data_IF_882709434369
#
_entry.id   IF_882709434369
#
_cell.length_a   1.000
_cell.length_b   1.000
_cell.length_c   1.000
_cell.angle_alpha   90.00
_cell.angle_beta   90.00
_cell.angle_gamma   90.00
#
_symmetry.space_group_name_H-M   'P 1'
#
loop_
_entity.id
_entity.type
_entity.pdbx_description
1 polymer ?
#
# COMPACT_ATOMS: atom_id res chain seq x y z
N UNK A 1 -16.25 -6.80 27.21
CA UNK A 1 -15.53 -7.83 28.08
C UNK A 1 -15.27 -9.18 27.24
N UNK A 2 -16.22 -9.67 26.68
CA UNK A 2 -16.09 -11.00 26.45
C UNK A 2 -15.12 -11.48 25.20
N UNK A 3 -15.08 -10.52 24.18
CA UNK A 3 -14.26 -10.31 22.30
C UNK A 3 -12.90 -10.25 22.94
N UNK A 4 -12.72 -9.36 24.15
CA UNK A 4 -11.34 -8.81 24.49
C UNK A 4 -10.77 -10.46 24.94
N UNK A 5 -11.83 -10.89 25.77
CA UNK A 5 -11.05 -12.32 26.54
C UNK A 5 -10.32 -13.81 25.38
N UNK A 6 -11.72 -13.18 24.17
CA UNK A 6 -11.68 -14.27 23.08
C UNK A 6 -10.31 -13.92 22.46
N UNK A 7 -10.04 -12.61 22.12
CA UNK A 7 -9.26 -12.40 21.03
C UNK A 7 -7.77 -12.51 22.34
N UNK A 8 -7.68 -12.12 23.45
CA UNK A 8 -6.25 -12.72 24.57
C UNK A 8 -6.60 -14.09 24.44
N UNK A 9 -7.56 -15.37 24.40
CA UNK A 9 -7.47 -16.78 24.11
C UNK A 9 -6.51 -16.87 23.11
N UNK A 10 -6.69 -16.38 21.86
CA UNK A 10 -5.89 -16.43 20.59
C UNK A 10 -4.58 -15.27 20.71
N UNK A 11 -4.18 -15.28 21.91
CA UNK A 11 -3.21 -14.25 21.50
C UNK A 11 -3.19 -13.25 20.86
N UNK A 12 -4.08 -12.59 20.62
CA UNK A 12 -4.58 -11.52 19.65
C UNK A 12 -4.37 -10.12 20.26
N UNK A 13 -5.50 -10.06 21.93
CA UNK A 13 -5.13 -8.67 22.39
C UNK A 13 -4.66 -8.91 24.06
N UNK A 14 -3.27 -9.31 23.31
CA UNK A 14 -2.42 -9.41 24.27
C UNK A 14 -1.53 -8.28 24.87
N UNK A 15 -0.91 -7.09 24.11
CA UNK A 15 -0.47 -5.87 24.02
C UNK A 15 -1.38 -4.97 24.38
N UNK A 16 -0.69 -3.81 24.86
CA UNK A 16 -1.46 -2.59 25.48
C UNK A 16 -2.50 -1.43 23.69
N UNK A 17 -1.39 -2.13 22.52
CA UNK A 17 -1.81 -1.56 21.27
C UNK A 17 -2.84 -2.00 20.81
N UNK A 18 -2.70 -3.25 20.53
CA UNK A 18 -3.86 -4.05 20.28
C UNK A 18 -4.93 -4.46 20.88
N UNK A 19 -5.05 -3.96 22.17
CA UNK A 19 -6.20 -3.74 23.21
C UNK A 19 -6.88 -2.08 22.65
N UNK A 20 -6.01 -1.09 22.59
CA UNK A 20 -6.53 -0.41 21.80
C UNK A 20 -6.96 0.02 20.49
N UNK A 21 -6.84 -0.92 19.84
CA UNK A 21 -7.41 -1.11 18.49
C UNK A 21 -8.85 -1.91 18.89
N UNK A 22 -8.52 -3.11 19.50
CA UNK A 22 -9.77 -3.75 19.71
C UNK A 22 -11.17 -2.69 20.38
N UNK A 23 -10.94 -1.57 21.44
CA UNK A 23 -11.67 -0.69 21.82
C UNK A 23 -12.46 0.20 20.94
N UNK A 24 -11.02 0.61 20.14
CA UNK A 24 -11.70 1.48 19.22
C UNK A 24 -12.91 1.33 17.79
N UNK A 25 -12.08 -0.34 17.56
CA UNK A 25 -12.53 -0.47 16.41
C UNK A 25 -14.34 -0.65 16.59
N UNK A 26 -15.13 -0.05 15.39
CA UNK A 26 -16.54 0.02 15.37
C UNK A 26 -17.27 -1.15 15.01
N UNK A 27 -18.52 -1.82 16.22
CA UNK A 27 -19.01 -3.09 16.22
C UNK A 27 -20.07 -2.91 14.95
N UNK A 28 -20.06 -3.28 13.99
CA UNK A 28 -21.02 -3.33 12.75
C UNK A 28 -22.33 -4.49 13.11
N UNK A 29 -23.09 -3.65 13.19
CA UNK A 29 -24.66 -4.46 13.49
C UNK A 29 -25.57 -4.38 12.18
N UNK A 30 -25.77 -6.19 11.87
CA UNK A 30 -26.58 -6.56 10.91
C UNK A 30 -28.01 -7.36 11.36
N UNK A 31 -28.85 -6.99 11.34
CA UNK A 31 -29.94 -7.46 11.91
C UNK A 31 -30.64 -8.76 10.69
N UNK A 32 -30.75 -9.19 11.42
CA UNK A 32 -31.86 -10.79 10.20
C UNK A 32 -32.78 -10.74 10.49
N UNK A 33 -34.06 -10.25 9.13
CA UNK A 33 -35.20 -9.77 8.97
C UNK A 33 -35.98 -10.26 9.77
N UNK A 34 -36.66 -9.54 9.97
CA UNK A 34 -37.94 -9.01 11.14
C UNK A 34 -38.02 -10.20 12.34
N UNK A 35 -36.25 -10.57 13.06
CA UNK A 35 -36.16 -10.74 13.97
C UNK A 35 -35.45 -9.96 15.12
N UNK A 36 -35.44 -10.34 16.34
CA UNK A 36 -34.60 -9.38 16.98
C UNK A 36 -33.24 -9.98 17.58
N UNK A 37 -32.92 -11.21 16.47
CA UNK A 37 -31.82 -11.61 15.99
C UNK A 37 -31.02 -10.27 15.17
N UNK A 38 -29.80 -10.39 15.40
CA UNK A 38 -28.62 -9.55 14.50
C UNK A 38 -27.29 -10.13 14.77
N UNK A 39 -26.54 -10.65 13.51
CA UNK A 39 -25.07 -10.51 13.75
C UNK A 39 -24.40 -9.46 14.12
N UNK A 40 -23.36 -9.77 14.97
CA UNK A 40 -21.97 -8.25 15.24
C UNK A 40 -21.21 -8.71 14.59
N UNK A 41 -20.37 -7.34 13.97
CA UNK A 41 -18.77 -7.73 13.15
C UNK A 41 -18.13 -6.91 13.87
N UNK A 42 -17.00 -6.94 13.77
CA UNK A 42 -16.01 -6.36 14.43
C UNK A 42 -14.92 -6.60 13.62
N UNK A 43 -14.56 -6.16 12.74
CA UNK A 43 -13.18 -5.73 11.88
C UNK A 43 -12.08 -5.21 12.32
N UNK A 44 -10.30 -6.26 12.68
CA UNK A 44 -8.98 -5.45 13.63
C UNK A 44 -8.36 -5.28 12.29
N UNK A 45 -7.76 -4.41 12.44
CA UNK A 45 -6.18 -4.33 12.12
C UNK A 45 -4.88 -4.43 12.33
N UNK A 46 -4.57 -5.30 12.74
CA UNK A 46 -3.40 -5.14 13.95
C UNK A 46 -1.97 -5.90 13.23
N UNK A 47 -2.37 -6.16 11.69
CA UNK A 47 -0.81 -5.79 11.01
C UNK A 47 -1.63 -5.69 8.99
N UNK A 48 -0.85 -4.92 8.36
CA UNK A 48 -1.18 -4.73 7.27
C UNK A 48 -1.41 -5.76 6.43
N UNK A 49 -2.55 -5.63 5.47
CA UNK A 49 -3.10 -6.88 4.68
C UNK A 49 -3.35 -7.85 5.49
N UNK A 50 -3.60 -7.72 6.93
CA UNK A 50 -4.18 -8.87 7.70
C UNK A 50 -5.73 -8.07 8.37
N UNK A 51 -6.84 -8.74 8.37
CA UNK A 51 -7.90 -8.73 9.22
C UNK A 51 -8.34 -9.50 9.97
N UNK A 52 -8.70 -9.43 11.23
CA UNK A 52 -9.44 -10.38 12.43
C UNK A 52 -10.95 -10.07 11.94
N UNK A 53 -11.45 -11.02 11.78
CA UNK A 53 -13.05 -10.66 12.00
C UNK A 53 -13.31 -11.68 12.94
N UNK A 54 -13.92 -10.58 13.75
CA UNK A 54 -14.76 -11.29 15.11
C UNK A 54 -16.34 -11.15 14.80
N UNK A 55 -16.93 -12.51 14.68
CA UNK A 55 -18.42 -12.54 14.67
C UNK A 55 -18.83 -13.33 15.46
N UNK A 56 -20.61 -13.05 15.97
CA UNK A 56 -21.10 -13.57 16.94
C UNK A 56 -22.42 -12.92 16.88
N UNK A 57 -23.38 -13.38 17.19
CA UNK A 57 -24.82 -13.22 17.20
C UNK A 57 -25.43 -12.37 18.32
N UNK A 58 -26.50 -11.66 18.42
CA UNK A 58 -26.94 -11.51 19.59
C UNK A 58 -28.92 -11.01 19.30
N UNK A 59 -29.71 -10.68 20.38
CA UNK A 59 -30.34 -10.24 20.61
C UNK A 59 -30.62 -9.11 20.97
N UNK A 60 -31.29 -7.76 19.97
CA UNK A 60 -31.45 -6.38 20.46
C UNK A 60 -33.27 -6.08 21.12
N UNK A 61 -33.54 -5.26 21.35
CA UNK A 61 -34.65 -4.40 21.27
C UNK A 61 -34.96 -3.85 20.04
N UNK A 62 -35.84 -4.07 19.68
CA UNK A 62 -36.34 -3.95 18.46
C UNK A 62 -36.60 -2.26 18.64
N UNK A 63 -36.81 -1.67 19.95
CA UNK A 63 -37.51 -0.55 20.35
C UNK A 63 -36.45 0.94 20.34
N UNK A 64 -35.13 0.21 21.22
CA UNK A 64 -34.17 0.83 21.66
C UNK A 64 -32.83 1.17 20.71
N UNK A 65 -33.14 -0.17 20.01
CA UNK A 65 -31.71 -1.40 19.18
C UNK A 65 -30.75 -1.37 20.31
N UNK A 66 -30.55 -1.13 21.48
CA UNK A 66 -29.63 -1.71 22.25
C UNK A 66 -29.33 -3.59 22.67
N UNK A 67 -28.80 -3.88 22.70
CA UNK A 67 -28.42 -5.23 22.75
C UNK A 67 -29.07 -5.95 24.04
N UNK A 68 -30.03 -6.95 24.19
CA UNK A 68 -30.35 -7.25 25.27
C UNK A 68 -29.68 -8.61 25.95
N UNK A 69 -29.13 -9.80 24.61
CA UNK A 69 -28.31 -10.90 24.97
C UNK A 69 -27.48 -10.91 23.84
N UNK A 70 -26.43 -11.73 24.14
CA UNK A 70 -25.37 -12.07 23.49
C UNK A 70 -25.52 -13.49 23.81
N UNK A 71 -24.92 -14.28 22.29
CA UNK A 71 -24.95 -15.99 22.43
C UNK A 71 -23.37 -16.08 22.40
N UNK A 72 -22.74 -16.22 23.47
CA UNK A 72 -21.17 -16.67 23.22
C UNK A 72 -21.05 -17.50 22.56
N UNK A 73 -21.56 -18.88 22.36
CA UNK A 73 -21.58 -19.47 21.37
C UNK A 73 -21.77 -19.78 20.17
N UNK A 74 -21.93 -18.70 19.58
CA UNK A 74 -22.16 -18.07 18.20
C UNK A 74 -20.67 -17.40 18.06
N UNK A 75 -19.74 -16.78 19.02
CA UNK A 75 -18.81 -15.88 18.52
C UNK A 75 -17.52 -16.41 18.09
N UNK A 76 -17.60 -16.24 16.65
CA UNK A 76 -15.91 -16.82 16.02
C UNK A 76 -15.04 -15.91 15.73
N UNK A 77 -13.37 -16.69 15.12
CA UNK A 77 -12.42 -15.53 14.50
C UNK A 77 -12.55 -16.01 13.50
N UNK A 78 -12.08 -15.22 12.33
CA UNK A 78 -11.73 -15.59 10.75
C UNK A 78 -10.92 -14.70 11.01
N UNK A 79 -9.43 -15.64 10.31
CA UNK A 79 -8.26 -14.66 10.14
C UNK A 79 -8.12 -14.47 8.36
N UNK A 80 -8.44 -13.19 7.80
CA UNK A 80 -8.42 -12.63 6.87
C UNK A 80 -7.37 -12.33 6.13
N UNK A 81 -6.47 -12.34 4.96
CA UNK A 81 -5.30 -11.82 4.36
C UNK A 81 -5.56 -11.56 2.87
N UNK A 82 -4.66 -10.22 2.62
CA UNK A 82 -4.60 -10.02 1.61
C UNK A 82 -2.94 -9.52 0.83
N UNK A 83 -2.62 -10.35 1.53
CA UNK A 83 -0.80 -10.37 1.41
C UNK A 83 -0.45 -10.24 0.18
N UNK A 84 0.47 -9.75 -0.78
CA UNK A 84 0.78 -9.88 -2.16
C UNK A 84 1.84 -10.07 -2.14
N UNK A 85 2.90 -10.16 -1.44
CA UNK A 85 4.15 -10.03 -0.67
C UNK A 85 5.11 -9.44 -1.03
N UNK A 86 4.27 -8.24 -1.47
CA UNK A 86 4.94 -6.75 -1.19
C UNK A 86 5.30 -5.87 -0.33
N UNK A 87 5.85 -5.43 0.35
CA UNK A 87 5.60 -4.77 1.48
C UNK A 87 4.59 -3.60 1.61
N UNK A 88 3.77 -3.56 2.76
CA UNK A 88 3.23 -2.26 3.23
C UNK A 88 4.00 -1.23 3.70
N UNK A 89 3.90 0.25 3.24
CA UNK A 89 4.97 1.32 3.93
C UNK A 89 5.03 1.10 5.18
N UNK A 90 4.61 0.40 6.37
CA UNK A 90 5.32 0.25 7.25
C UNK A 90 6.25 -0.89 7.49
N UNK A 91 5.91 -1.67 6.83
CA UNK A 91 6.73 -2.81 7.07
C UNK A 91 7.81 -2.38 6.42
N UNK A 92 8.21 -1.06 5.34
CA UNK A 92 9.33 -0.16 4.92
C UNK A 92 9.86 0.77 5.31
N UNK A 93 9.40 1.17 7.33
CA UNK A 93 9.92 1.91 7.73
C UNK A 93 9.43 3.42 7.52
N UNK A 94 8.21 3.49 6.35
CA UNK A 94 7.75 4.40 5.87
C UNK A 94 7.06 4.57 4.59
N UNK A 95 7.44 4.43 3.72
CA UNK A 95 7.40 4.36 2.21
C UNK A 95 7.48 2.67 1.61
N UNK A 96 6.81 2.43 0.85
CA UNK A 96 6.43 1.38 -0.39
C UNK A 96 5.85 1.77 -1.12
N UNK A 97 6.76 1.47 -2.52
CA UNK A 97 5.13 1.63 -4.05
C UNK A 97 4.42 0.24 -3.91
N UNK A 98 3.65 0.38 -4.77
CA UNK A 98 2.18 -0.42 -5.28
C UNK A 98 3.11 -2.13 -6.01
N UNK A 99 2.11 -3.19 -5.20
CA UNK A 99 2.58 -4.21 -6.39
C UNK A 99 2.15 -3.79 -7.34
N UNK A 100 1.32 -3.18 -7.91
CA UNK A 100 1.01 -2.91 -9.29
C UNK A 100 1.48 -2.64 -10.34
N UNK A 101 3.29 -2.17 -9.73
CA UNK A 101 4.21 -1.91 -10.61
C UNK A 101 5.15 -2.88 -11.15
N UNK A 102 4.61 -3.92 -10.91
CA UNK A 102 5.11 -5.46 -11.54
C UNK A 102 4.45 -6.32 -12.09
N UNK A 103 4.94 -7.46 -12.98
CA UNK A 103 4.16 -7.90 -13.48
C UNK A 103 3.81 -8.87 -12.15
N UNK A 104 2.76 -9.75 -11.85
CA UNK A 104 2.12 -10.72 -10.73
C UNK A 104 2.52 -12.04 -11.15
N UNK A 105 1.87 -11.80 -12.15
CA UNK A 105 2.42 -13.93 -13.03
C UNK A 105 2.62 -13.06 -14.51
N UNK A 106 3.82 -13.40 -14.93
CA UNK A 106 4.06 -13.32 -16.69
C UNK A 106 3.74 -14.45 -17.38
N UNK A 107 3.19 -14.44 -18.36
CA UNK A 107 3.02 -15.53 -18.81
C UNK A 107 3.86 -16.62 -19.78
N UNK A 108 5.10 -15.94 -19.57
CA UNK A 108 5.68 -16.12 -20.51
C UNK A 108 7.04 -16.34 -19.43
N UNK A 109 7.09 -16.74 -18.60
CA UNK A 109 8.04 -16.73 -17.60
C UNK A 109 10.20 -17.06 -17.84
N UNK A 110 9.86 -18.06 -19.10
CA UNK A 110 11.18 -18.74 -20.06
C UNK A 110 11.70 -17.72 -20.70
N UNK A 111 11.06 -15.90 -20.92
CA UNK A 111 11.29 -15.03 -21.45
C UNK A 111 11.97 -13.75 -20.29
N UNK A 112 12.53 -14.56 -18.91
CA UNK A 112 12.70 -13.50 -18.00
C UNK A 112 13.95 -14.73 -17.53
N UNK A 113 15.10 -13.44 -17.80
CA UNK A 113 16.32 -14.73 -17.48
C UNK A 113 16.21 -14.05 -15.86
N UNK A 114 16.63 -13.06 -15.24
CA UNK A 114 17.11 -13.12 -13.83
C UNK A 114 15.62 -12.89 -13.10
N UNK A 115 14.56 -12.63 -13.52
CA UNK A 115 13.38 -12.18 -13.01
C UNK A 115 12.40 -13.35 -12.77
N UNK A 116 12.43 -14.47 -13.22
CA UNK A 116 11.58 -15.57 -13.12
C UNK A 116 11.90 -16.16 -11.84
N UNK A 117 13.33 -16.08 -11.28
CA UNK A 117 13.47 -16.70 -9.94
C UNK A 117 12.89 -15.71 -9.05
N UNK A 118 13.28 -14.51 -8.83
CA UNK A 118 12.45 -13.16 -8.25
C UNK A 118 10.82 -13.50 -7.99
N UNK A 119 10.26 -13.77 -9.29
CA UNK A 119 8.49 -14.08 -9.08
C UNK A 119 8.09 -15.31 -8.24
N UNK A 120 9.40 -16.38 -8.55
CA UNK A 120 8.82 -17.46 -8.03
C UNK A 120 9.56 -17.75 -5.68
N UNK A 121 10.49 -16.61 -5.58
CA UNK A 121 10.72 -16.38 -3.95
C UNK A 121 9.51 -15.08 -3.86
N UNK A 122 8.65 -14.35 -4.36
CA UNK A 122 7.81 -13.58 -4.10
C UNK A 122 6.67 -14.40 -3.56
N UNK A 123 6.32 -15.11 -4.70
CA UNK A 123 5.19 -16.24 -4.02
C UNK A 123 5.07 -17.02 -3.26
N UNK A 124 6.62 -17.61 -3.05
CA UNK A 124 6.90 -18.06 -1.38
C UNK A 124 6.89 -17.41 -0.47
N UNK A 125 7.67 -15.80 -0.48
CA UNK A 125 7.47 -14.95 0.68
C UNK A 125 5.38 -14.71 1.00
N UNK A 126 5.23 -14.69 0.11
CA UNK A 126 3.72 -14.41 0.07
C UNK A 126 3.19 -15.32 0.70
N UNK A 127 3.31 -16.50 0.36
CA UNK A 127 2.56 -17.92 1.22
C UNK A 127 3.37 -18.00 2.92
N UNK A 128 4.10 -17.31 2.72
CA UNK A 128 4.94 -17.47 4.24
C UNK A 128 4.51 -16.46 4.91
N UNK A 129 3.71 -15.29 4.81
CA UNK A 129 2.76 -14.28 5.30
C UNK A 129 1.57 -14.55 5.29
N UNK A 130 0.80 -15.69 5.14
CA UNK A 130 -0.68 -15.60 5.63
C UNK A 130 -0.50 -16.37 6.73
N UNK A 131 -1.77 -16.04 7.28
CA UNK A 131 -2.16 -16.27 8.78
C UNK A 131 -1.63 -17.13 9.67
N UNK A 132 -1.13 -18.38 8.98
CA UNK A 132 -0.33 -19.67 9.31
C UNK A 132 0.97 -19.88 8.61
N UNK A 133 1.59 -18.98 7.91
CA UNK A 133 2.42 -19.24 7.20
C UNK A 133 3.90 -18.60 8.29
N UNK A 134 5.16 -19.19 8.11
CA UNK A 134 6.46 -19.03 8.62
C UNK A 134 6.82 -18.11 8.94
N UNK A 135 6.85 -16.92 7.93
CA UNK A 135 7.39 -15.50 8.17
C UNK A 135 6.88 -14.58 9.10
N UNK A 136 5.37 -15.03 8.89
CA UNK A 136 4.11 -13.66 9.71
C UNK A 136 4.88 -13.33 11.06
N UNK A 137 5.36 -14.00 11.78
CA UNK A 137 6.08 -13.87 13.81
C UNK A 137 6.90 -13.05 13.19
N UNK A 138 7.71 -12.92 12.59
CA UNK A 138 8.86 -12.94 11.89
C UNK A 138 8.90 -11.05 11.21
N UNK A 139 7.97 -11.28 10.50
CA UNK A 139 7.91 -10.08 9.77
C UNK A 139 7.02 -9.07 10.75
N UNK A 140 5.99 -9.64 11.70
CA UNK A 140 5.08 -8.60 12.82
C UNK A 140 6.43 -8.05 13.66
N UNK A 141 7.19 -8.74 14.21
CA UNK A 141 8.60 -8.12 14.99
C UNK A 141 9.37 -7.39 14.49
N UNK A 142 9.86 -7.24 13.16
CA UNK A 142 10.38 -6.59 12.25
C UNK A 142 9.81 -5.08 12.37
N UNK A 143 8.33 -5.08 11.67
CA UNK A 143 7.66 -3.62 11.91
C UNK A 143 8.00 -3.21 13.34
N UNK A 144 7.19 -3.87 14.94
CA UNK A 144 7.38 -3.36 15.84
C UNK A 144 9.27 -2.57 16.15
N UNK A 145 10.20 -3.72 15.67
CA UNK A 145 11.45 -2.81 15.74
C UNK A 145 11.70 -1.59 14.96
N UNK A 146 11.10 -1.50 13.48
CA UNK A 146 11.23 -0.39 12.65
C UNK A 146 10.42 0.57 13.58
N UNK A 147 9.43 0.42 13.47
CA UNK A 147 8.77 1.79 14.33
C UNK A 147 9.29 2.30 15.53
N UNK A 148 9.82 1.05 16.16
CA UNK A 148 10.14 1.82 17.34
C UNK A 148 11.60 2.72 16.84
N UNK A 149 12.79 2.24 16.31
CA UNK A 149 13.56 2.39 15.43
C UNK A 149 13.16 4.08 14.63
N UNK A 150 12.09 3.99 14.39
CA UNK A 150 12.00 5.29 13.56
C UNK A 150 11.22 6.81 14.38
N UNK A 151 10.83 6.17 15.66
CA UNK A 151 10.38 6.75 16.43
C UNK A 151 11.87 7.76 17.67
N UNK A 152 12.52 6.27 18.06
CA UNK A 152 14.22 7.13 18.21
C UNK A 152 14.85 8.07 17.69
N UNK A 153 14.99 8.04 16.67
CA UNK A 153 15.96 8.52 14.83
C UNK A 153 14.61 9.13 14.47
N UNK A 154 13.71 9.79 14.62
CA UNK A 154 12.72 10.86 13.85
C UNK A 154 13.83 11.54 12.90
N UNK A 155 14.26 12.81 13.98
CA UNK A 155 14.69 13.50 12.85
C UNK A 155 15.71 13.02 12.08
N UNK A 156 16.33 11.95 11.75
CA UNK A 156 17.35 11.92 10.29
C UNK A 156 16.50 11.04 9.55
N UNK A 157 15.38 10.27 10.11
CA UNK A 157 14.70 9.64 9.39
C UNK A 157 13.52 10.40 7.94
N UNK A 158 12.98 11.15 8.96
CA UNK A 158 12.17 12.22 8.58
C UNK A 158 12.69 13.07 7.45
N UNK A 159 13.78 13.33 7.82
CA UNK A 159 14.47 14.27 6.18
C UNK A 159 15.66 13.21 5.43
N UNK A 160 15.70 11.91 5.79
CA UNK A 160 16.21 10.87 4.23
C UNK A 160 14.73 10.77 3.61
N UNK A 161 13.48 10.81 4.43
CA UNK A 161 12.59 10.58 3.54
C UNK A 161 12.42 11.76 3.07
N UNK A 162 12.36 12.86 3.31
CA UNK A 162 12.45 14.82 2.58
C UNK A 162 13.31 14.60 1.18
N UNK A 163 14.33 13.83 1.54
CA UNK A 163 15.60 13.75 0.49
C UNK A 163 15.01 13.14 -0.65
N UNK A 164 14.62 11.71 -0.42
CA UNK A 164 14.04 10.70 -1.14
C UNK A 164 13.23 11.80 -2.00
N UNK A 165 12.10 11.79 -1.27
CA UNK A 165 10.82 12.85 -2.43
C UNK A 165 11.01 14.13 -3.24
N UNK A 166 12.15 14.52 -2.53
CA UNK A 166 12.78 15.47 -3.35
C UNK A 166 13.34 15.66 -4.74
N UNK A 167 14.64 14.59 -4.03
CA UNK A 167 15.39 14.06 -5.77
C UNK A 167 14.29 13.51 -6.60
N UNK A 168 13.37 12.25 -5.95
CA UNK A 168 12.39 11.97 -6.85
C UNK A 168 11.49 13.32 -7.81
N UNK A 169 11.13 14.33 -7.67
CA UNK A 169 10.80 15.48 -7.82
C UNK A 169 11.74 15.60 -8.95
N UNK A 170 12.96 15.99 -8.60
CA UNK A 170 14.19 16.93 -9.14
C UNK A 170 14.28 15.93 -10.64
N UNK A 171 14.10 14.75 -10.47
CA UNK A 171 14.26 13.85 -11.85
C UNK A 171 12.93 13.94 -12.71
N UNK A 172 12.03 13.92 -12.36
CA UNK A 172 10.58 14.03 -12.92
C UNK A 172 10.63 14.47 -14.23
N UNK A 173 9.61 14.62 -15.19
CA UNK A 173 9.63 15.12 -16.06
C UNK A 173 9.23 16.31 -16.00
N UNK A 174 9.90 17.10 -16.85
CA UNK A 174 9.51 19.51 -17.07
C UNK A 174 7.89 19.26 -16.86
N UNK A 175 6.73 18.75 -17.21
CA UNK A 175 5.33 19.05 -16.95
C UNK A 175 5.05 18.62 -15.38
N UNK A 176 5.46 17.49 -15.02
CA UNK A 176 5.21 16.67 -13.78
C UNK A 176 5.95 17.24 -12.39
N UNK A 177 7.17 18.39 -13.16
CA UNK A 177 8.24 18.77 -12.02
C UNK A 177 7.67 20.41 -11.64
N UNK A 178 6.29 20.65 -10.72
CA UNK A 178 5.91 21.96 -10.81
C UNK A 178 6.67 22.41 -9.21
N UNK A 179 6.69 23.44 -9.01
CA UNK A 179 7.37 24.19 -8.01
C UNK A 179 6.39 23.87 -6.57
N UNK A 180 5.09 23.85 -6.51
CA UNK A 180 4.43 23.73 -6.03
C UNK A 180 4.13 22.10 -4.81
N UNK A 181 4.26 20.87 -5.77
CA UNK A 181 5.02 19.87 -5.35
C UNK A 181 6.37 20.16 -4.55
N UNK A 182 7.05 20.74 -4.62
CA UNK A 182 8.19 20.91 -3.79
C UNK A 182 7.51 21.49 -2.08
N UNK A 183 6.61 22.73 -1.95
CA UNK A 183 6.37 23.01 -1.06
C UNK A 183 5.73 22.40 -0.41
N UNK A 184 4.77 21.49 -0.68
CA UNK A 184 4.07 20.43 -0.23
C UNK A 184 4.95 19.39 0.25
N UNK A 185 5.79 19.10 0.15
CA UNK A 185 6.74 18.03 0.38
C UNK A 185 7.60 18.68 1.44
N UNK A 186 8.04 20.09 1.74
CA UNK A 186 8.47 20.90 2.31
C UNK A 186 7.62 20.86 3.47
N UNK A 187 6.16 21.20 3.05
CA UNK A 187 5.45 21.83 4.09
C UNK A 187 4.93 20.15 5.41
N UNK A 188 4.85 19.20 4.34
CA UNK A 188 4.17 17.89 5.20
C UNK A 188 5.55 17.52 5.77
N UNK A 189 6.73 17.38 5.52
CA UNK A 189 7.77 16.60 6.46
C UNK A 189 8.32 17.44 7.46
N UNK A 190 7.97 19.25 7.32
CA UNK A 190 8.23 20.62 8.75
C UNK A 190 6.90 19.81 9.67
N UNK A 191 5.49 19.46 9.07
CA UNK A 191 4.95 19.13 10.01
C UNK A 191 4.85 18.02 10.74
N UNK A 192 5.45 17.03 10.18
CA UNK A 192 5.75 15.39 10.72
C UNK A 192 6.74 15.85 11.72
N UNK A 193 8.18 16.35 11.35
CA UNK A 193 8.92 16.54 12.92
C UNK A 193 7.80 17.41 14.55
N UNK A 194 7.18 17.79 14.03
CA UNK A 194 6.07 18.47 15.40
C UNK A 194 4.98 17.71 15.90
N UNK A 195 4.78 16.69 14.70
CA UNK A 195 3.93 15.33 15.12
C UNK A 195 4.49 14.52 16.83
N UNK A 196 3.38 13.93 16.85
CA UNK A 196 3.61 13.23 18.09
C UNK A 196 4.06 11.58 17.96
N UNK A 197 3.21 11.46 16.64
CA UNK A 197 3.58 9.73 16.10
C UNK A 197 3.60 10.28 14.95
N UNK A 198 5.14 10.71 14.19
CA UNK A 198 5.71 10.90 13.19
C UNK A 198 5.43 9.60 12.34
N UNK A 199 5.73 8.79 12.47
CA UNK A 199 5.82 7.39 11.76
C UNK A 199 4.52 6.87 11.40
N UNK A 200 3.49 7.18 12.05
CA UNK A 200 1.88 6.51 12.10
C UNK A 200 1.40 7.57 10.83
N UNK A 201 1.51 8.73 11.04
CA UNK A 201 1.11 10.12 9.47
C UNK A 201 1.84 9.56 8.94
N UNK A 202 3.22 9.05 8.14
CA UNK A 202 3.84 9.12 7.31
C UNK A 202 3.49 8.13 6.63
N UNK A 203 2.99 6.86 7.46
CA UNK A 203 2.69 5.29 6.53
C UNK A 203 1.38 5.93 5.85
N UNK A 204 0.77 6.77 6.64
CA UNK A 204 -1.10 6.58 6.41
C UNK A 204 -0.89 7.37 4.94
N UNK A 205 0.02 8.56 5.37
CA UNK A 205 -0.34 9.29 4.00
C UNK A 205 0.17 8.72 2.95
N UNK A 206 1.20 8.02 2.61
CA UNK A 206 1.45 7.02 1.80
C UNK A 206 1.17 5.65 1.29
N UNK A 207 -0.13 5.51 2.33
CA UNK A 207 -0.57 4.10 2.19
C UNK A 207 -2.05 4.88 1.07
N UNK A 208 -2.00 5.89 1.75
CA UNK A 208 -3.67 7.07 0.64
C UNK A 208 -3.04 7.47 -0.73
N UNK A 209 -1.57 7.88 -0.35
CA UNK A 209 -1.91 7.93 -1.64
C UNK A 209 -1.09 6.80 -2.79
N UNK A 210 -0.54 5.63 -2.39
CA UNK A 210 -0.81 4.42 -3.02
C UNK A 210 -2.09 4.09 -3.34
N UNK A 211 -2.82 4.30 -3.01
CA UNK A 211 -4.36 3.35 -3.04
C UNK A 211 -5.11 4.39 -4.00
N UNK A 212 -5.05 5.57 -3.57
CA UNK A 212 -5.72 6.39 -4.87
C UNK A 212 -5.24 6.67 -5.94
N UNK A 213 -3.48 6.73 -5.54
CA UNK A 213 -3.47 6.85 -7.31
C UNK A 213 -2.60 5.72 -8.08
N UNK A 214 -2.36 4.42 -7.75
CA UNK A 214 -1.65 3.40 -8.08
C UNK A 214 -3.08 2.11 -8.55
N UNK A 215 -3.56 1.61 -7.04
CA UNK A 215 -3.98 0.59 -6.45
C UNK A 215 -5.44 0.72 -7.55
N UNK A 216 -6.21 2.02 -6.73
CA UNK A 216 -7.76 2.13 -7.44
C UNK A 216 -7.46 2.31 -9.05
N UNK A 217 -6.71 3.32 -9.37
CA UNK A 217 -6.63 3.10 -10.96
C UNK A 217 -6.52 1.45 -11.54
N UNK A 218 -5.43 1.16 -11.11
CA UNK A 218 -5.00 -0.77 -11.83
C UNK A 218 -6.90 -1.21 -11.42
N UNK A 219 -6.84 -1.25 -10.00
CA UNK A 219 -8.25 -2.33 -9.98
C UNK A 219 -9.48 -1.64 -10.84
N UNK A 220 -9.92 -0.38 -10.77
CA UNK A 220 -10.52 0.53 -11.79
C UNK A 220 -10.83 -0.51 -13.39
N UNK A 221 -9.39 -0.41 -13.75
CA UNK A 221 -8.97 -0.88 -15.13
C UNK A 221 -9.06 -2.39 -15.42
N UNK A 222 -8.71 -3.09 -14.41
CA UNK A 222 -8.76 -4.82 -14.29
C UNK A 222 -10.55 -4.94 -13.87
N UNK A 223 -11.37 -4.46 -13.26
CA UNK A 223 -12.42 -4.29 -13.27
C UNK A 223 -13.59 -3.79 -14.83
N UNK A 224 -12.81 -2.74 -15.30
CA UNK A 224 -13.13 -2.67 -16.31
C UNK A 224 -13.37 -3.71 -17.66
N UNK A 225 -11.85 -4.39 -17.45
CA UNK A 225 -11.61 -5.66 -18.40
C UNK A 225 -12.42 -6.55 -17.80
N UNK A 226 -12.80 -6.96 -17.04
CA UNK A 226 -13.70 -8.18 -16.34
C UNK A 226 -14.80 -8.15 -16.66
N UNK A 227 -15.66 -7.42 -16.13
CA UNK A 227 -16.69 -6.61 -16.64
C UNK A 227 -17.41 -6.12 -17.68
N UNK A 228 -16.78 -5.69 -18.66
CA UNK A 228 -16.95 -5.49 -19.97
C UNK A 228 -15.92 -6.70 -21.51
N UNK A 229 -16.40 -7.71 -21.06
CA UNK A 229 -15.77 -8.74 -22.23
C UNK A 229 -16.55 -7.95 -23.78
N UNK A 230 -17.57 -7.30 -23.37
CA UNK A 230 -18.61 -6.24 -24.20
C UNK A 230 -18.19 -5.30 -25.30
N UNK A 231 -17.42 -5.45 -26.55
CA UNK A 231 -16.95 -4.21 -27.56
C UNK A 231 -16.14 -3.65 -27.61
N UNK A 232 -15.52 -2.69 -26.57
CA UNK A 232 -14.92 -1.95 -26.17
C UNK A 232 -13.41 -2.13 -26.73
N UNK A 233 -12.65 -3.37 -25.77
CA UNK A 233 -11.88 -3.96 -25.52
C UNK A 233 -11.47 -4.85 -26.75
N UNK A 234 -12.60 -5.57 -26.97
CA UNK A 234 -13.02 -6.65 -28.48
C UNK A 234 -12.56 -5.64 -29.92
N UNK A 235 -12.38 -4.81 -29.75
CA UNK A 235 -11.82 -3.70 -31.13
C UNK A 235 -11.18 -4.70 -31.55
N UNK A 236 -11.10 -5.07 -33.14
CA UNK A 236 -9.98 -5.57 -33.70
C UNK A 236 -8.45 -4.37 -33.88
N UNK A 237 -8.52 -3.23 -33.94
CA UNK A 237 -7.44 -2.51 -33.80
C UNK A 237 -6.38 -1.90 -32.16
N UNK A 238 -5.39 -2.82 -32.41
CA UNK A 238 -4.61 -2.78 -31.15
C UNK A 238 -4.40 -1.17 -30.44
N UNK A 239 -4.16 -0.23 -31.44
CA UNK A 239 -4.24 1.29 -30.80
C UNK A 239 -5.48 1.93 -30.23
N UNK A 240 -6.54 1.27 -30.65
CA UNK A 240 -7.83 1.36 -29.67
C UNK A 240 -7.69 1.03 -28.38
N UNK A 241 -7.25 -0.26 -27.85
CA UNK A 241 -7.35 -0.98 -27.06
C UNK A 241 -6.43 0.14 -26.11
N UNK A 242 -5.01 -0.06 -26.53
CA UNK A 242 -4.76 0.98 -25.66
C UNK A 242 -5.08 2.45 -25.35
N UNK A 243 -5.52 3.20 -25.87
CA UNK A 243 -6.46 4.72 -26.08
C UNK A 243 -7.40 4.33 -24.77
N UNK A 244 -8.27 3.36 -25.11
CA UNK A 244 -9.09 3.23 -23.41
C UNK A 244 -8.85 2.57 -22.56
N UNK A 245 -7.73 1.80 -22.22
CA UNK A 245 -6.74 1.72 -21.12
C UNK A 245 -6.25 2.92 -20.56
N UNK A 246 -5.83 4.34 -21.15
CA UNK A 246 -4.73 4.35 -20.96
C UNK A 246 -6.72 5.97 -20.31
N UNK A 247 -7.14 5.93 -21.24
CA UNK A 247 -8.58 7.03 -20.85
C UNK A 247 -8.87 6.51 -19.65
N UNK A 248 -9.29 5.29 -19.02
CA UNK A 248 -9.68 5.11 -17.94
C UNK A 248 -9.01 5.01 -16.80
N UNK A 249 -7.53 4.89 -17.15
CA UNK A 249 -6.13 5.25 -16.06
C UNK A 249 -6.62 6.81 -15.75
N UNK A 250 -6.06 7.61 -16.37
CA UNK A 250 -6.67 9.25 -16.71
C UNK A 250 -8.03 9.21 -16.11
N UNK A 251 -9.22 8.80 -16.15
CA UNK A 251 -10.39 9.02 -15.32
C UNK A 251 -10.18 8.53 -14.33
N UNK A 252 -9.62 7.27 -13.91
CA UNK A 252 -9.81 7.45 -12.40
C UNK A 252 -8.94 8.05 -11.37
N UNK A 253 -7.59 8.55 -11.95
CA UNK A 253 -6.64 9.63 -11.70
C UNK A 253 -7.39 10.88 -11.27
N UNK A 254 -8.38 11.36 -11.86
CA UNK A 254 -8.78 12.46 -12.13
C UNK A 254 -9.84 11.90 -11.05
N UNK A 255 -10.69 11.26 -10.88
CA UNK A 255 -11.80 10.80 -9.71
C UNK A 255 -10.99 10.63 -8.60
N UNK A 256 -9.80 10.23 -8.06
CA UNK A 256 -8.73 10.25 -7.13
C UNK A 256 -8.65 12.00 -6.53
N UNK A 257 -8.13 12.87 -7.63
CA UNK A 257 -8.29 13.95 -7.40
C UNK A 257 -9.00 14.78 -6.63
N UNK A 258 -10.69 14.84 -7.46
CA UNK A 258 -12.24 15.02 -6.99
C UNK A 258 -12.29 14.75 -5.79
N UNK A 259 -11.82 13.03 -5.65
CA UNK A 259 -11.97 12.47 -3.72
C UNK A 259 -11.29 13.06 -2.90
N UNK A 260 -10.15 13.64 -3.11
CA UNK A 260 -9.26 14.56 -2.29
C UNK A 260 -10.08 15.79 -1.65
N UNK A 261 -10.05 16.49 -3.45
CA UNK A 261 -11.01 17.62 -2.94
C UNK A 261 -12.65 17.69 -2.30
N UNK A 262 -12.93 17.07 -2.24
CA UNK A 262 -14.18 16.30 -1.68
C UNK A 262 -14.43 16.57 0.15
N UNK A 263 -12.67 15.03 -0.20
CA UNK A 263 -12.37 14.92 1.46
C UNK A 263 -12.32 16.47 2.39
N UNK A 264 -11.61 17.14 1.56
CA UNK A 264 -10.39 18.20 2.00
C UNK A 264 -11.94 19.02 2.75
N UNK A 265 -12.56 19.56 1.98
CA UNK A 265 -13.87 20.02 2.30
C UNK A 265 -15.15 19.51 3.54
N UNK A 266 -15.17 18.40 3.67
CA UNK A 266 -16.00 17.51 4.58
C UNK A 266 -14.54 17.68 6.06
N UNK A 267 -13.79 17.49 5.63
CA UNK A 267 -12.69 17.75 7.18
C UNK A 267 -12.70 18.85 7.59
N UNK A 268 -12.53 19.51 6.58
CA UNK A 268 -12.68 21.25 7.17
C UNK A 268 -14.09 21.41 7.71
N UNK A 269 -15.24 21.16 7.29
CA UNK A 269 -16.74 20.96 7.87
C UNK A 269 -16.52 20.48 9.16
N UNK A 270 -16.00 19.32 9.58
CA UNK A 270 -16.01 18.49 10.43
C UNK A 270 -14.67 19.54 11.96
N UNK A 271 -13.69 19.85 10.91
CA UNK A 271 -12.96 20.29 12.06
C UNK A 271 -13.37 21.57 12.83
N UNK A 272 -14.29 22.48 11.75
CA UNK A 272 -14.76 23.86 12.75
C UNK A 272 -16.07 23.06 13.78
N UNK A 273 -16.72 21.64 13.62
CA UNK A 273 -17.80 21.42 14.64
C UNK A 273 -16.89 20.66 16.21
N UNK A 274 -15.75 20.22 15.48
CA UNK A 274 -15.42 19.01 16.52
C UNK A 274 -14.05 19.97 17.55
N UNK A 275 -13.29 20.88 16.90
CA UNK A 275 -12.32 21.51 17.65
C UNK A 275 -10.91 20.66 18.06
N UNK A 276 -10.97 19.17 17.49
CA UNK A 276 -10.06 18.17 18.43
C UNK A 276 -8.86 18.37 17.59
N UNK A 277 -9.09 18.25 16.51
CA UNK A 277 -7.52 18.08 15.48
C UNK A 277 -7.16 19.59 15.11
N UNK A 278 -6.00 19.76 14.70
CA UNK A 278 -5.63 20.96 14.00
C UNK A 278 -5.96 21.27 12.89
N UNK A 279 -6.96 21.76 12.08
CA UNK A 279 -7.29 21.51 10.51
C UNK A 279 -6.18 21.48 9.83
N UNK A 280 -5.35 22.23 10.37
CA UNK A 280 -3.96 22.88 9.26
C UNK A 280 -2.95 21.36 8.60
N UNK A 281 -3.21 20.61 9.92
CA UNK A 281 -2.32 19.53 9.52
C UNK A 281 -2.64 18.34 8.45
N UNK A 282 -4.00 18.19 8.75
CA UNK A 282 -4.87 17.75 7.72
C UNK A 282 -4.92 18.09 6.53
N UNK A 283 -5.00 19.35 6.62
CA UNK A 283 -4.78 20.24 4.80
C UNK A 283 -3.19 19.92 4.18
N UNK A 284 -2.39 19.65 5.49
CA UNK A 284 -0.66 19.75 4.43
C UNK A 284 -0.92 18.18 3.96
N UNK A 285 -1.39 17.42 5.43
CA UNK A 285 -1.26 15.56 4.28
C UNK A 285 -2.24 15.81 3.35
N UNK A 286 -3.49 15.66 3.01
CA UNK A 286 -3.88 15.90 2.09
C UNK A 286 -3.40 16.54 0.49
N UNK A 287 -2.76 18.19 1.13
CA UNK A 287 -2.19 18.59 0.01
C UNK A 287 -0.90 18.21 -0.70
N UNK A 288 -0.70 17.24 0.01
CA UNK A 288 0.86 16.37 0.02
C UNK A 288 0.84 15.23 -0.90
N UNK A 289 -0.13 14.11 -0.35
CA UNK A 289 -1.10 12.96 -0.80
C UNK A 289 -1.45 13.66 -2.68
N UNK A 290 -2.08 14.57 -2.33
CA UNK A 290 -2.60 14.98 -4.12
C UNK A 290 -1.54 15.49 -4.81
N UNK A 291 -0.43 16.22 -4.32
CA UNK A 291 0.69 16.96 -5.01
C UNK A 291 1.60 15.62 -5.43
N UNK A 292 1.97 14.91 -4.89
CA UNK A 292 3.06 13.70 -5.16
C UNK A 292 2.15 12.43 -5.60
N UNK A 293 0.89 12.04 -5.27
CA UNK A 293 0.36 11.50 -5.54
C UNK A 293 0.06 11.56 -6.84
N UNK A 294 -0.41 12.40 -7.48
CA UNK A 294 -0.83 13.08 -8.69
C UNK A 294 0.87 12.64 -9.95
N UNK A 295 1.97 12.93 -9.13
CA UNK A 295 2.94 12.70 -9.83
C UNK A 295 3.24 11.60 -10.61
N UNK A 296 2.89 10.80 -9.34
CA UNK A 296 3.21 9.21 -9.03
C UNK A 296 2.28 8.72 -10.06
N UNK A 297 0.98 8.78 -10.17
CA UNK A 297 -0.04 7.90 -10.74
C UNK A 297 0.04 8.32 -12.14
N UNK A 298 0.57 9.73 -12.85
CA UNK A 298 0.46 9.95 -14.28
C UNK A 298 1.93 9.24 -14.69
N UNK A 299 2.80 8.82 -13.93
CA UNK A 299 4.15 7.83 -14.54
C UNK A 299 3.76 6.11 -14.04
N UNK A 300 2.92 5.82 -13.09
CA UNK A 300 2.71 4.83 -13.06
C UNK A 300 1.73 4.33 -13.75
N UNK A 301 1.13 4.88 -14.37
CA UNK A 301 0.21 4.69 -15.32
C UNK A 301 0.70 3.82 -16.80
N UNK A 302 1.47 4.23 -17.31
CA UNK A 302 2.49 3.77 -18.34
C UNK A 302 3.15 2.83 -17.87
N UNK A 303 3.65 2.55 -17.14
CA UNK A 303 4.02 0.91 -16.22
C UNK A 303 2.89 0.09 -16.32
N UNK A 304 1.48 0.09 -15.71
CA UNK A 304 0.50 -0.21 -15.46
C UNK A 304 -0.19 -1.04 -16.91
N UNK A 305 0.02 -0.11 -17.72
CA UNK A 305 -0.17 -0.06 -19.23
C UNK A 305 0.54 -1.09 -20.44
N UNK A 306 2.16 -1.10 -19.87
CA UNK A 306 3.10 -1.89 -19.74
C UNK A 306 2.55 -3.18 -19.45
N UNK A 307 1.94 -3.72 -18.58
CA UNK A 307 1.80 -4.67 -17.96
C UNK A 307 -0.05 -5.46 -18.21
N UNK A 308 -0.45 -4.34 -18.50
CA UNK A 308 -2.03 -4.56 -19.21
C UNK A 308 -1.91 -5.13 -20.83
N UNK A 309 -0.75 -4.66 -21.26
CA UNK A 309 -0.15 -5.11 -22.73
C UNK A 309 -0.52 -6.14 -23.09
N UNK A 310 -0.02 -7.22 -22.13
CA UNK A 310 0.00 -8.80 -22.35
C UNK A 310 -1.45 -9.08 -21.72
N UNK A 311 -2.55 -9.00 -21.66
CA UNK A 311 -3.34 -9.60 -21.67
C UNK A 311 -4.39 -8.69 -22.51
N UNK A 312 -4.46 -7.31 -23.08
CA UNK A 312 -4.77 -6.59 -24.23
C UNK A 312 -4.44 -6.55 -25.22
N UNK A 313 -3.22 -7.37 -25.72
CA UNK A 313 -2.90 -7.46 -26.97
C UNK A 313 -2.42 -6.14 -27.77
N UNK A 314 -2.01 -4.97 -27.03
CA UNK A 314 -1.44 -3.87 -27.79
C UNK A 314 -0.33 -4.05 -27.69
N UNK A 315 0.61 -3.23 -28.72
CA UNK A 315 1.92 -2.85 -28.29
C UNK A 315 2.25 -1.97 -27.06
N UNK A 316 3.34 -2.50 -25.85
CA UNK A 316 3.66 -2.04 -24.99
C UNK A 316 4.42 -0.74 -25.11
N UNK A 317 3.88 -0.03 -24.22
CA UNK A 317 4.67 1.57 -24.18
C UNK A 317 5.60 1.40 -23.97
N UNK A 318 6.94 2.39 -24.46
CA UNK A 318 7.99 2.17 -24.16
C UNK A 318 8.35 3.40 -22.36
N UNK A 319 8.80 2.48 -21.47
CA UNK A 319 9.20 3.69 -20.77
C UNK A 319 9.80 4.48 -20.30
N UNK A 320 9.75 5.87 -19.63
CA UNK A 320 10.91 6.51 -19.95
C UNK A 320 11.68 6.59 -18.39
N UNK A 321 13.10 7.05 -19.09
CA UNK A 321 14.06 7.31 -17.70
C UNK A 321 13.25 7.20 -15.96
N UNK A 322 12.45 7.80 -15.91
CA UNK A 322 11.70 8.38 -14.93
C UNK A 322 10.95 7.49 -14.66
N UNK A 323 10.05 6.58 -15.32
CA UNK A 323 9.41 5.55 -15.06
C UNK A 323 10.09 4.14 -15.09
N UNK A 324 10.73 4.10 -15.65
CA UNK A 324 11.76 3.03 -14.90
C UNK A 324 12.11 2.86 -13.95
N UNK A 325 12.75 4.03 -13.84
CA UNK A 325 13.37 4.45 -11.70
C UNK A 325 12.63 4.03 -10.90
N UNK A 326 11.04 4.29 -10.97
CA UNK A 326 9.95 3.75 -10.44
C UNK A 326 9.79 2.31 -10.47
N UNK A 327 9.66 1.91 -11.67
CA UNK A 327 9.78 0.19 -11.50
C UNK A 327 10.63 -0.26 -10.93
N UNK A 328 11.70 0.33 -11.02
CA UNK A 328 13.07 0.01 -10.56
C UNK A 328 13.39 -0.02 -9.39
N UNK A 329 12.80 1.08 -8.53
CA UNK A 329 12.56 1.20 -7.25
C UNK A 329 11.74 0.23 -6.40
N UNK A 330 10.39 -0.18 -7.15
CA UNK A 330 9.72 -0.99 -6.75
C UNK A 330 10.18 -3.11 -6.72
N UNK A 331 10.78 -2.46 -7.84
CA UNK A 331 11.58 -4.24 -7.80
C UNK A 331 12.66 -4.44 -6.57
N UNK A 332 13.44 -3.33 -6.32
CA UNK A 332 13.96 -3.53 -5.17
C UNK A 332 13.80 -3.66 -3.62
N UNK A 333 12.86 -2.45 -3.53
CA UNK A 333 12.14 -2.34 -2.41
C UNK A 333 11.32 -4.15 -1.65
N UNK A 334 10.78 -4.53 -2.68
CA UNK A 334 10.25 -6.22 -2.98
C UNK A 334 11.45 -6.59 -2.16
N UNK A 335 12.38 -7.23 -3.32
CA UNK A 335 13.87 -7.71 -3.35
C UNK A 335 14.18 -7.92 -1.87
N UNK A 336 14.49 -6.51 -1.72
CA UNK A 336 14.76 -6.12 0.01
C UNK A 336 14.00 -6.45 1.10
N UNK A 337 12.60 -6.62 0.79
CA UNK A 337 11.84 -7.07 1.74
C UNK A 337 12.26 -8.54 1.82
N UNK A 338 12.10 -9.03 0.99
CA UNK A 338 11.94 -10.62 0.80
C UNK A 338 13.27 -11.19 1.88
N UNK A 339 14.77 -10.11 1.42
CA UNK A 339 16.06 -10.80 1.73
C UNK A 339 15.41 -10.21 3.37
N UNK A 340 15.35 -9.44 3.96
CA UNK A 340 15.10 -9.02 5.22
C UNK A 340 14.54 -10.30 6.16
N UNK A 341 13.30 -10.54 5.59
CA UNK A 341 12.39 -11.84 5.72
C UNK A 341 12.71 -13.17 6.39
N UNK A 342 14.07 -13.21 5.23
CA UNK A 342 14.75 -14.45 5.01
C UNK A 342 16.12 -14.34 6.07
N UNK A 343 16.36 -13.04 6.32
CA UNK A 343 17.65 -13.36 7.24
C UNK A 343 17.86 -13.29 8.69
N UNK A 344 19.35 -14.25 9.28
CA UNK A 344 18.63 -14.55 10.30
C UNK A 344 18.72 -13.44 11.33
N UNK A 345 17.78 -13.14 12.40
CA UNK A 345 18.20 -11.99 13.35
C UNK A 345 19.19 -12.86 14.70
N UNK A 346 20.75 -12.44 15.36
CA UNK A 346 21.27 -12.44 16.06
C UNK A 346 20.00 -12.90 17.48
N UNK A 347 20.39 -13.49 18.56
CA UNK A 347 19.86 -13.46 20.21
C UNK A 347 20.28 -12.14 20.75
N UNK A 348 21.30 -11.29 20.14
CA UNK A 348 21.37 -10.00 21.23
C UNK A 348 20.18 -8.94 20.12
N UNK A 349 19.94 -8.50 21.08
CA UNK A 349 18.48 -7.47 21.08
C UNK A 349 19.28 -6.36 20.33
N UNK A 350 20.77 -5.86 20.60
CA UNK A 350 20.88 -4.69 20.37
C UNK A 350 21.65 -4.85 18.55
N UNK A 351 21.87 -5.83 18.58
CA UNK A 351 23.27 -6.31 17.12
C UNK A 351 21.81 -5.95 16.44
N UNK A 352 20.66 -6.36 16.68
CA UNK A 352 19.47 -6.76 15.71
C UNK A 352 18.87 -4.52 15.86
N UNK A 353 19.11 -4.59 16.46
CA UNK A 353 18.45 -2.94 16.45
C UNK A 353 19.45 -2.41 15.64
N UNK A 354 21.02 -2.11 15.60
CA UNK A 354 21.72 -1.50 15.08
C UNK A 354 21.54 -2.36 13.45
N UNK A 355 21.78 -3.26 13.31
CA UNK A 355 21.61 -4.06 11.62
C UNK A 355 20.25 -3.63 11.36
N UNK A 356 19.18 -3.28 11.59
CA UNK A 356 17.36 -3.29 11.03
C UNK A 356 17.88 -1.37 10.72
N UNK A 357 18.50 -0.66 11.63
CA UNK A 357 18.39 0.51 11.38
C UNK A 357 19.26 0.80 10.50
N UNK A 358 21.03 0.21 10.38
CA UNK A 358 21.57 0.68 9.24
C UNK A 358 20.74 0.10 7.83
N UNK A 359 20.49 -0.78 8.11
CA UNK A 359 18.81 -1.33 6.70
C UNK A 359 18.15 -0.37 6.51
N UNK A 360 17.12 0.08 7.29
CA UNK A 360 16.67 1.54 6.85
C UNK A 360 17.26 2.36 6.50
N UNK A 361 18.63 3.13 6.93
CA UNK A 361 18.82 3.96 6.16
C UNK A 361 20.01 3.66 4.86
N UNK A 362 20.69 3.17 4.82
CA UNK A 362 21.49 2.11 3.48
C UNK A 362 19.75 1.89 2.19
N UNK A 363 18.78 1.35 2.72
CA UNK A 363 17.22 1.44 1.55
C UNK A 363 16.89 2.70 1.44
N UNK A 364 17.15 3.84 1.98
CA UNK A 364 16.53 5.07 1.75
C UNK A 364 17.86 5.67 0.59
N UNK A 365 18.90 5.78 1.19
CA UNK A 365 20.15 6.30 0.74
C UNK A 365 20.34 5.50 -0.80
N UNK A 366 20.22 4.46 -0.62
CA UNK A 366 20.27 3.85 -2.02
C UNK A 366 19.49 3.96 -2.89
N UNK A 367 17.80 3.85 -2.39
CA UNK A 367 16.94 4.24 -3.69
C UNK A 367 17.43 6.09 -4.02
N UNK A 368 17.73 6.84 -3.38
CA UNK A 368 18.32 8.01 -3.81
C UNK A 368 19.58 7.84 -4.93
N UNK A 369 20.50 7.45 -4.63
CA UNK A 369 21.39 6.74 -6.08
C UNK A 369 20.85 6.56 -6.80
N UNK A 370 20.31 5.35 -6.85
CA UNK A 370 19.32 5.25 -7.79
C UNK A 370 18.51 5.86 -8.49
N UNK A 371 18.04 7.14 -7.82
CA UNK A 371 17.35 8.16 -8.27
C UNK A 371 18.05 8.75 -9.54
N UNK A 372 19.37 9.39 -8.69
CA UNK A 372 20.56 9.90 -9.59
C UNK A 372 20.83 9.24 -10.44
N UNK A 373 21.33 7.96 -10.07
CA UNK A 373 22.50 7.67 -11.53
C UNK A 373 21.72 7.39 -12.90
N UNK A 374 22.85 7.57 -13.89
CA UNK A 374 22.54 7.77 -15.16
C UNK A 374 22.78 6.23 -15.63
N UNK A 375 22.86 5.08 -14.54
CA UNK A 375 22.87 3.74 -15.27
C UNK A 375 21.35 2.88 -15.52
N UNK A 376 21.86 1.96 -16.77
CA UNK A 376 20.62 1.07 -17.10
C UNK A 376 20.29 0.06 -16.17
N UNK A 377 18.80 0.30 -15.26
CA UNK A 377 18.60 -0.77 -14.76
C UNK A 377 18.05 -1.32 -15.23
N UNK A 378 18.64 -2.65 -14.33
CA UNK A 378 18.59 -4.46 -15.18
C UNK A 378 17.08 -5.13 -15.00
N UNK A 379 16.39 -4.13 -14.62
CA UNK A 379 14.69 -5.03 -14.16
C UNK A 379 14.26 -4.33 -15.26
N UNK A 380 14.28 -3.24 -15.62
CA UNK A 380 14.21 -2.50 -16.32
C UNK A 380 13.83 -3.20 -17.74
N UNK A 381 15.32 -3.25 -18.34
CA UNK A 381 15.97 -3.59 -19.32
C UNK A 381 15.16 -4.94 -19.70
N UNK A 382 15.18 -5.66 -18.85
CA UNK A 382 14.47 -7.01 -18.96
C UNK A 382 13.46 -7.22 -19.13
N UNK A 383 12.60 -6.68 -18.38
CA UNK A 383 10.95 -6.16 -18.32
C UNK A 383 10.57 -5.75 -20.12
N UNK A 384 11.42 -4.77 -20.35
CA UNK A 384 11.18 -3.93 -21.29
C UNK A 384 11.76 -5.38 -23.02
N UNK A 385 12.62 -5.90 -22.78
CA UNK A 385 12.84 -6.83 -23.96
C UNK A 385 11.26 -8.10 -23.45
N UNK A 386 11.23 -8.28 -22.59
CA UNK A 386 10.21 -9.49 -22.49
C UNK A 386 8.73 -9.01 -22.91
N UNK A 387 8.59 -7.90 -22.93
CA UNK A 387 7.32 -7.25 -23.10
C UNK A 387 7.74 -7.07 -24.95
N UNK A 388 8.52 -6.82 -25.46
CA UNK A 388 9.01 -6.66 -26.77
C UNK A 388 8.92 -8.40 -27.59
N UNK A 389 8.95 -9.15 -26.90
CA UNK A 389 9.36 -10.75 -27.36
C UNK A 389 8.28 -11.33 -27.04
N UNK A 390 7.54 -11.23 -25.76
CA UNK A 390 6.96 -12.30 -25.52
C UNK A 390 5.73 -12.65 -27.00
N UNK A 391 5.12 -12.23 -27.53
CA UNK A 391 4.19 -12.31 -28.54
C UNK A 391 4.81 -12.52 -30.25
N UNK A 392 6.07 -12.58 -29.99
CA UNK A 392 7.06 -13.24 -31.46
C UNK A 392 7.04 -14.39 -31.48
N UNK A 393 6.44 -15.15 -30.83
CA UNK A 393 5.91 -16.79 -30.90
C UNK A 393 5.24 -17.53 -30.33
N UNK A 394 4.03 -16.98 -30.96
CA UNK A 394 2.41 -17.69 -30.43
C UNK A 394 2.04 -18.37 -32.02
#
# INVERSE_FOLDING_TARGET
>A
MKVLTLLERYGIATNPEARNIVKNSPIITVLESETSKCTLTQKLFLFPEQSIVVMGSSELDLKTQTIQKLFPETFYISLESTQTGFPHPSQRAGWALANQLLPESPQRPDLLDSLSHFFERKKLTMTGLLPHGKLLAKAKNLLRIKKHLFEINKNELIELHRNYFLTLLEIAPSPLNRGEIRSSIIEFYDMLHRHSTPFDVLVDAHQQMRDLFITRPHNALLEAIIAEPSQAFQKKYQGMKYEIANDFLQKALDSSHREIISCDKLYLARAQIEHLVPARGIEIQWKYIDSLGTLLGTSTNRIILQYFSEDLLYVPPTLNVFEQKIQSAAYRQVKEFMEELHAELSVNKDENYQLIYSQIKAGLLNEIDILNSNDQLPVSTELASYFQLRHQSL
#
